data_IF_538646444583
#
_entry.id   IF_538646444583
#
_cell.length_a   1.000
_cell.length_b   1.000
_cell.length_c   1.000
_cell.angle_alpha   90.00
_cell.angle_beta   90.00
_cell.angle_gamma   90.00
#
_symmetry.space_group_name_H-M   'P 1'
#
loop_
_entity.id
_entity.type
_entity.pdbx_description
1 polymer ?
#
# COMPACT_ATOMS: atom_id res chain seq x y z
N UNK A 1 -43.91 -28.28 0.77
CA UNK A 1 -43.09 -26.99 1.11
C UNK A 1 -41.73 -26.92 1.03
N UNK A 2 -41.15 -26.95 0.36
CA UNK A 2 -39.50 -26.76 0.70
C UNK A 2 -39.87 -25.36 0.01
N UNK A 3 -39.25 -23.96 0.84
CA UNK A 3 -39.29 -22.86 0.54
C UNK A 3 -37.32 -22.49 1.43
N UNK A 4 -36.83 -22.73 0.49
CA UNK A 4 -35.77 -21.71 0.51
C UNK A 4 -34.65 -21.96 1.44
N UNK A 5 -33.92 -22.83 1.15
CA UNK A 5 -32.33 -22.83 2.18
C UNK A 5 -31.53 -21.67 1.30
N UNK A 6 -31.79 -21.27 -0.16
CA UNK A 6 -30.97 -20.40 -1.27
C UNK A 6 -31.17 -19.28 -0.72
N UNK A 7 -32.24 -18.36 -0.20
CA UNK A 7 -32.70 -17.63 -0.19
C UNK A 7 -32.08 -16.87 1.78
N UNK A 8 -31.70 -17.84 2.00
CA UNK A 8 -30.84 -17.30 3.29
C UNK A 8 -29.33 -17.22 2.99
N UNK A 9 -29.00 -18.06 2.09
CA UNK A 9 -27.48 -17.85 2.01
C UNK A 9 -27.17 -16.36 0.92
N UNK A 10 -27.94 -16.05 0.46
CA UNK A 10 -27.78 -14.56 0.02
C UNK A 10 -27.79 -13.56 0.44
N UNK A 11 -29.09 -13.50 1.54
CA UNK A 11 -29.07 -12.72 2.27
C UNK A 11 -28.05 -11.92 2.79
N UNK A 12 -27.13 -12.51 3.76
CA UNK A 12 -25.68 -12.11 4.07
C UNK A 12 -24.59 -11.21 3.41
N UNK A 13 -24.88 -11.98 2.00
CA UNK A 13 -24.02 -11.40 0.81
C UNK A 13 -24.77 -9.90 0.54
N UNK A 14 -26.04 -9.97 0.03
CA UNK A 14 -26.98 -8.82 -0.33
C UNK A 14 -26.17 -7.12 0.60
N UNK A 15 -26.84 -8.30 1.89
CA UNK A 15 -26.33 -7.11 2.85
C UNK A 15 -25.20 -6.58 2.90
N UNK A 16 -24.09 -7.22 2.73
CA UNK A 16 -22.52 -6.97 2.79
C UNK A 16 -22.26 -5.69 1.54
N UNK A 17 -22.77 -5.92 0.28
CA UNK A 17 -22.67 -5.49 -0.80
C UNK A 17 -23.22 -4.10 -0.81
N UNK A 18 -24.67 -4.03 0.11
CA UNK A 18 -25.70 -2.87 0.36
C UNK A 18 -24.47 -1.98 1.64
N UNK A 19 -24.21 -2.64 2.50
CA UNK A 19 -23.58 -1.49 3.29
C UNK A 19 -22.03 -0.84 2.84
N UNK A 20 -21.18 -1.92 1.86
CA UNK A 20 -20.49 -1.63 0.97
C UNK A 20 -20.45 -0.18 0.14
N UNK A 21 -21.63 -0.19 -0.83
CA UNK A 21 -21.90 0.36 -1.40
C UNK A 21 -22.17 2.09 -0.90
N UNK A 22 -23.43 1.58 0.57
CA UNK A 22 -23.39 3.20 1.51
C UNK A 22 -22.03 3.37 2.22
N UNK A 23 -21.22 2.48 2.35
CA UNK A 23 -19.83 3.42 2.88
C UNK A 23 -19.33 4.15 1.83
N UNK A 24 -18.82 3.63 0.34
CA UNK A 24 -18.81 4.40 -1.00
C UNK A 24 -19.33 5.42 -1.06
N UNK A 25 -20.94 5.43 -0.93
CA UNK A 25 -21.05 6.69 -1.01
C UNK A 25 -21.24 7.54 -0.07
N UNK A 26 -21.18 7.15 1.69
CA UNK A 26 -21.06 8.23 2.76
C UNK A 26 -19.62 8.89 2.48
N UNK A 27 -18.27 8.22 1.07
CA UNK A 27 -16.78 8.74 1.85
C UNK A 27 -16.39 7.74 3.16
N UNK A 28 -17.20 7.15 3.59
CA UNK A 28 -16.43 6.10 4.82
C UNK A 28 -15.36 5.51 4.77
N UNK A 29 -15.14 4.74 3.12
CA UNK A 29 -14.52 3.50 2.72
C UNK A 29 -13.30 4.56 2.54
N UNK A 30 -13.16 5.36 1.77
CA UNK A 30 -12.33 6.24 1.28
C UNK A 30 -11.24 7.07 2.32
N UNK A 31 -11.58 7.33 3.53
CA UNK A 31 -11.45 7.53 4.34
C UNK A 31 -10.60 6.57 5.35
N UNK A 32 -11.42 5.86 4.90
CA UNK A 32 -10.44 4.46 6.25
C UNK A 32 -9.48 3.87 5.17
N UNK A 33 -9.32 4.19 3.55
CA UNK A 33 -8.43 3.81 3.07
C UNK A 33 -7.11 5.18 3.01
N UNK A 34 -7.43 6.00 3.48
CA UNK A 34 -6.46 7.12 3.54
C UNK A 34 -6.01 6.65 4.88
N UNK A 35 -6.33 6.70 5.63
CA UNK A 35 -5.95 6.37 7.43
C UNK A 35 -5.19 5.01 7.20
N UNK A 36 -5.30 3.93 6.32
CA UNK A 36 -4.61 2.95 6.13
C UNK A 36 -3.58 3.38 5.23
N UNK A 37 -3.41 4.06 4.56
CA UNK A 37 -2.50 4.38 4.07
C UNK A 37 -1.18 5.34 4.57
N UNK A 38 -2.23 6.01 5.59
CA UNK A 38 -1.36 6.59 6.75
C UNK A 38 -0.28 5.91 7.56
N UNK A 39 -1.26 4.94 7.97
CA UNK A 39 -0.78 4.45 9.09
C UNK A 39 0.57 3.03 8.27
N UNK A 40 0.82 2.78 7.12
CA UNK A 40 0.95 1.83 6.15
C UNK A 40 2.09 2.19 5.91
N UNK A 41 2.27 3.86 5.66
CA UNK A 41 3.36 4.56 5.08
C UNK A 41 4.24 4.51 6.33
N UNK A 42 4.12 4.68 7.94
CA UNK A 42 5.18 4.53 9.17
C UNK A 42 5.24 3.59 8.97
N UNK A 43 4.35 2.52 8.91
CA UNK A 43 4.85 1.22 9.44
C UNK A 43 5.86 0.45 8.48
N UNK A 44 5.74 0.72 7.16
CA UNK A 44 6.70 0.01 5.86
C UNK A 44 8.13 0.87 6.07
N UNK A 45 7.77 2.35 6.39
CA UNK A 45 9.11 3.66 6.71
C UNK A 45 9.74 2.59 7.86
N UNK A 46 9.12 2.04 9.08
CA UNK A 46 10.24 1.95 9.78
C UNK A 46 10.71 0.71 9.66
N UNK A 47 9.74 -0.15 8.84
CA UNK A 47 10.86 -1.26 8.67
C UNK A 47 11.60 -0.85 7.97
N UNK A 48 11.37 -1.00 6.78
CA UNK A 48 12.68 -0.75 5.73
C UNK A 48 13.84 -0.02 6.62
N UNK A 49 13.45 1.04 7.01
CA UNK A 49 14.76 1.73 7.92
C UNK A 49 15.48 0.38 8.49
N UNK A 50 14.52 0.22 9.54
CA UNK A 50 15.66 -1.42 10.46
C UNK A 50 16.16 -2.26 9.08
N UNK A 51 15.58 -2.04 8.15
CA UNK A 51 16.17 -3.31 7.26
C UNK A 51 17.73 -3.06 6.41
N UNK A 52 17.39 -1.13 6.00
CA UNK A 52 18.48 -0.46 5.34
C UNK A 52 19.48 -0.06 6.57
N UNK A 53 19.07 -0.04 7.37
CA UNK A 53 20.27 0.18 8.86
C UNK A 53 20.95 -1.03 8.63
N UNK A 54 20.87 -2.33 8.71
CA UNK A 54 21.44 -3.79 8.93
C UNK A 54 22.45 -3.15 7.93
N UNK A 55 22.15 -3.18 6.40
CA UNK A 55 23.05 -3.16 5.43
C UNK A 55 23.75 -2.01 5.21
N UNK A 56 23.93 -0.80 6.81
CA UNK A 56 24.59 0.39 7.03
C UNK A 56 23.95 1.37 5.59
N UNK A 57 23.01 1.29 5.28
CA UNK A 57 22.33 2.69 4.01
C UNK A 57 23.28 2.92 2.97
N UNK A 58 23.89 1.44 2.39
CA UNK A 58 25.03 1.38 1.75
C UNK A 58 24.97 2.38 0.26
N UNK A 59 23.56 2.80 0.12
CA UNK A 59 23.12 3.14 -1.33
C UNK A 59 21.99 4.47 -0.63
N UNK A 60 22.39 5.76 -1.39
CA UNK A 60 21.34 7.13 -1.07
C UNK A 60 20.49 6.80 -1.14
N UNK A 61 19.72 6.05 -2.28
CA UNK A 61 18.27 5.28 -2.71
C UNK A 61 17.34 4.69 -1.90
N UNK A 62 18.31 4.48 -0.81
CA UNK A 62 17.53 3.63 0.33
C UNK A 62 16.86 4.71 1.73
N UNK A 63 17.55 5.76 1.27
CA UNK A 63 16.39 7.08 2.03
C UNK A 63 15.27 7.44 1.66
N UNK A 64 14.82 7.29 0.23
CA UNK A 64 13.91 7.59 -0.35
C UNK A 64 12.30 6.87 0.24
N UNK A 65 12.55 6.17 0.35
CA UNK A 65 11.35 5.18 1.42
C UNK A 65 10.87 5.46 2.39
N UNK A 66 12.60 5.54 3.27
CA UNK A 66 12.30 6.54 4.48
C UNK A 66 11.59 7.57 5.01
N UNK A 67 12.18 8.59 3.79
CA UNK A 67 11.38 9.75 3.40
C UNK A 67 10.17 10.18 3.06
N UNK A 68 10.34 8.86 2.25
CA UNK A 68 8.40 9.28 1.83
C UNK A 68 7.21 8.65 2.86
N UNK A 69 7.27 7.92 4.37
CA UNK A 69 6.88 7.55 5.08
C UNK A 69 6.25 8.43 5.64
N UNK A 70 7.03 9.64 6.06
CA UNK A 70 6.27 10.40 7.42
C UNK A 70 5.47 11.41 6.05
N UNK A 71 5.38 11.59 4.87
CA UNK A 71 4.82 12.47 3.54
C UNK A 71 3.50 11.43 3.29
N UNK A 72 3.65 10.17 3.24
CA UNK A 72 2.75 9.53 3.25
C UNK A 72 1.30 9.33 4.35
N UNK A 73 2.19 9.16 5.28
CA UNK A 73 1.33 9.29 6.71
C UNK A 73 0.42 10.98 6.66
N UNK A 74 1.18 11.77 6.82
CA UNK A 74 1.06 13.15 6.64
C UNK A 74 -0.04 13.00 5.39
N UNK A 75 -0.55 12.89 4.45
CA UNK A 75 -0.85 13.16 3.04
C UNK A 75 -2.30 12.45 3.58
N UNK A 76 -2.15 11.05 3.93
CA UNK A 76 -3.26 9.97 4.29
C UNK A 76 -4.20 10.56 5.42
N UNK A 77 -3.66 11.12 6.98
CA UNK A 77 -3.84 11.93 7.59
C UNK A 77 -5.15 13.37 7.07
N UNK A 78 -4.47 13.53 6.37
CA UNK A 78 -4.66 14.92 5.48
C UNK A 78 -6.15 14.54 4.70
N UNK A 79 -5.90 13.83 4.11
CA UNK A 79 -6.88 13.15 3.35
C UNK A 79 -7.62 12.34 4.16
N UNK A 80 -7.92 12.45 5.05
CA UNK A 80 -8.70 11.90 6.10
C UNK A 80 -10.02 12.86 6.70
N UNK A 81 -9.55 13.80 7.03
CA UNK A 81 -10.20 14.79 7.10
C UNK A 81 -10.73 15.96 6.12
N UNK A 82 -9.78 16.11 5.07
CA UNK A 82 -10.25 17.20 3.78
C UNK A 82 -10.54 16.32 2.52
N UNK A 83 -11.54 16.78 1.93
CA UNK A 83 -11.97 16.46 0.66
C UNK A 83 -10.63 16.89 -0.44
N UNK A 84 -10.38 17.90 -0.09
CA UNK A 84 -9.52 19.14 -0.78
C UNK A 84 -7.70 18.13 -0.87
N UNK A 85 -7.93 18.17 0.00
CA UNK A 85 -6.19 17.00 0.50
C UNK A 85 -6.57 16.21 0.09
N UNK A 86 -7.36 14.79 -0.04
CA UNK A 86 -7.77 13.63 -0.59
C UNK A 86 -7.79 13.56 -2.06
N UNK A 87 -7.66 14.71 -2.81
CA UNK A 87 -7.80 15.16 -4.23
C UNK A 87 -6.55 15.62 -4.67
N UNK A 88 -5.81 15.99 -3.93
CA UNK A 88 -4.44 16.75 -4.30
C UNK A 88 -3.28 16.57 -3.42
N UNK A 89 -2.83 16.69 -2.36
CA UNK A 89 -1.35 15.88 -1.73
C UNK A 89 -1.51 14.66 -1.45
N UNK A 90 -2.96 13.81 -1.31
CA UNK A 90 -2.88 12.10 -1.03
C UNK A 90 -2.57 11.56 -2.75
N UNK A 91 -2.88 12.10 -3.29
CA UNK A 91 -2.56 11.47 -4.91
C UNK A 91 -1.19 11.58 -5.38
N UNK A 92 -0.79 12.82 -4.90
CA UNK A 92 0.90 13.41 -5.49
C UNK A 92 1.23 12.55 -4.34
N UNK A 93 1.71 12.16 -2.61
CA UNK A 93 2.34 11.47 -2.10
C UNK A 93 2.36 9.90 -2.83
N UNK A 94 1.07 9.59 -2.99
CA UNK A 94 0.46 7.97 -3.34
C UNK A 94 1.29 7.67 -4.44
N UNK A 95 1.47 8.80 -5.76
CA UNK A 95 2.04 8.21 -6.71
C UNK A 95 3.80 8.33 -6.76
N UNK A 96 4.30 9.04 -5.94
CA UNK A 96 5.83 9.19 -5.24
C UNK A 96 6.07 7.75 -4.29
N UNK A 97 5.00 7.36 -3.57
CA UNK A 97 5.74 6.29 -3.03
C UNK A 97 5.03 4.78 -4.08
N UNK A 98 4.22 4.60 -4.85
CA UNK A 98 4.04 3.70 -5.59
C UNK A 98 5.15 3.82 -6.68
N UNK A 99 5.80 4.96 -6.99
CA UNK A 99 6.69 4.75 -7.59
C UNK A 99 7.90 4.62 -7.34
N UNK A 100 8.11 4.62 -6.03
CA UNK A 100 9.53 4.41 -5.18
C UNK A 100 9.46 3.03 -4.92
N UNK A 101 8.37 2.42 -4.49
CA UNK A 101 7.98 0.90 -4.05
C UNK A 101 8.23 -0.22 -5.80
N UNK A 102 7.81 0.58 -6.88
CA UNK A 102 8.27 -0.65 -7.92
C UNK A 102 9.68 -0.26 -8.13
N UNK A 103 10.41 0.68 -8.22
CA UNK A 103 11.79 1.25 -8.10
C UNK A 103 12.45 0.24 -7.29
N UNK A 104 12.14 0.16 -6.11
CA UNK A 104 12.68 -0.70 -5.09
C UNK A 104 12.29 -2.29 -5.55
N UNK A 105 11.56 -2.97 -5.60
CA UNK A 105 10.71 -3.85 -6.42
C UNK A 105 11.99 -4.32 -7.73
N UNK A 106 12.24 -3.36 -8.34
CA UNK A 106 12.94 -3.53 -9.72
C UNK A 106 14.77 -3.78 -8.89
N UNK A 107 15.18 -3.21 -8.00
CA UNK A 107 16.22 -3.11 -7.49
C UNK A 107 16.93 -4.52 -6.53
N UNK A 108 15.87 -4.53 -6.22
CA UNK A 108 15.66 -6.46 -5.27
C UNK A 108 16.02 -7.45 -6.14
N UNK A 109 14.95 -6.82 -7.41
CA UNK A 109 14.85 -8.05 -8.25
C UNK A 109 16.53 -8.38 -8.99
N UNK A 110 16.46 -7.15 -9.23
CA UNK A 110 18.00 -6.87 -9.56
C UNK A 110 18.95 -7.61 -8.57
N UNK A 111 19.22 -7.33 -7.41
CA UNK A 111 20.15 -8.11 -6.63
C UNK A 111 19.98 -9.78 -6.49
N UNK A 112 19.20 -10.00 -6.49
CA UNK A 112 18.58 -11.66 -6.62
C UNK A 112 19.14 -11.54 -7.81
N UNK A 113 19.27 -11.43 -8.89
CA UNK A 113 20.01 -11.62 -10.18
C UNK A 113 20.87 -11.56 -10.33
N UNK A 114 21.92 -11.19 -9.29
CA UNK A 114 23.12 -11.05 -9.29
C UNK A 114 24.09 -11.92 -8.19
N UNK A 115 23.22 -12.63 -7.39
CA UNK A 115 23.56 -13.54 -7.03
C UNK A 115 24.11 -14.71 -7.21
N UNK A 116 24.74 -15.29 -7.08
CA UNK A 116 25.73 -16.63 -7.17
C UNK A 116 24.29 -17.48 -7.73
N UNK A 117 24.13 -17.88 -8.88
CA UNK A 117 23.00 -19.06 -9.39
C UNK A 117 22.07 -17.85 -9.97
N UNK A 118 21.98 -16.79 -9.73
CA UNK A 118 20.51 -15.81 -10.07
C UNK A 118 18.89 -16.59 -9.84
N UNK A 119 18.55 -16.89 -10.73
CA UNK A 119 16.93 -16.70 -10.87
C UNK A 119 17.09 -18.51 -10.74
N UNK A 120 18.08 -19.10 -10.74
CA UNK A 120 18.31 -20.68 -10.94
C UNK A 120 18.44 -20.93 -9.50
N UNK A 121 18.79 -19.84 -8.60
CA UNK A 121 18.98 -20.74 -6.81
C UNK A 121 18.22 -19.76 -6.56
N UNK A 122 16.80 -20.16 -6.55
CA UNK A 122 15.61 -18.82 -6.33
C UNK A 122 15.01 -18.96 -4.85
N UNK A 123 15.11 -20.21 -4.29
CA UNK A 123 14.56 -19.99 -2.80
C UNK A 123 15.71 -20.02 -2.25
N UNK A 124 17.16 -20.19 -2.38
CA UNK A 124 18.21 -19.43 -1.78
C UNK A 124 18.37 -17.84 -1.21
N UNK A 125 18.31 -17.52 -3.09
CA UNK A 125 18.90 -16.24 -3.19
C UNK A 125 17.62 -15.05 -2.57
N UNK A 126 16.20 -15.61 -2.83
CA UNK A 126 15.32 -15.10 -1.86
C UNK A 126 15.17 -15.01 -0.04
N UNK A 127 15.91 -16.11 -0.07
CA UNK A 127 16.27 -16.57 1.58
C UNK A 127 17.11 -15.30 2.16
N UNK A 128 17.99 -15.48 1.21
CA UNK A 128 19.56 -14.68 1.82
C UNK A 128 19.88 -13.69 1.36
N UNK A 129 18.80 -12.68 0.02
CA UNK A 129 18.92 -11.89 -0.67
C UNK A 129 18.21 -10.66 -0.24
N UNK A 130 18.12 -9.58 -0.78
CA UNK A 130 17.43 -8.38 -0.30
C UNK A 130 15.70 -9.16 -0.75
N UNK A 131 15.04 -8.55 0.43
CA UNK A 131 13.77 -9.44 0.56
C UNK A 131 12.48 -8.50 -0.71
N UNK A 132 12.32 -9.60 -1.74
CA UNK A 132 11.99 -8.90 -3.08
C UNK A 132 9.79 -8.26 -2.86
N UNK A 133 9.34 -8.86 -1.71
CA UNK A 133 8.25 -8.25 -1.28
C UNK A 133 7.87 -7.45 -0.48
N UNK A 134 9.03 -6.81 0.09
CA UNK A 134 8.81 -5.38 0.92
C UNK A 134 8.52 -4.23 0.07
N UNK A 135 8.90 -4.05 -1.22
CA UNK A 135 9.27 -2.75 -1.55
C UNK A 135 7.74 -3.14 -2.34
N UNK A 136 6.86 -4.39 -2.69
CA UNK A 136 5.59 -4.44 -3.15
C UNK A 136 4.52 -3.92 -2.07
N UNK A 137 4.92 -4.32 -0.84
CA UNK A 137 3.70 -3.89 -0.04
C UNK A 137 3.96 -1.86 -0.13
N UNK A 138 5.42 -1.10 0.21
CA UNK A 138 5.17 0.23 -0.28
C UNK A 138 3.98 0.59 -1.72
N UNK A 139 4.33 -0.32 -2.82
CA UNK A 139 3.49 -0.13 -3.90
C UNK A 139 2.25 -0.28 -3.76
N UNK A 140 1.49 -1.04 -2.85
CA UNK A 140 0.31 -1.21 -2.30
C UNK A 140 0.12 -0.13 -1.74
N UNK A 141 0.45 0.31 -0.44
CA UNK A 141 0.38 1.43 0.65
C UNK A 141 -0.20 2.56 -0.61
N UNK A 142 0.99 3.20 -1.65
CA UNK A 142 0.35 3.99 -2.24
C UNK A 142 -0.40 3.58 -2.92
N UNK A 143 -0.78 2.39 -3.36
CA UNK A 143 -2.04 1.70 -4.39
C UNK A 143 -3.68 2.24 -3.40
N UNK A 144 -2.87 2.08 -2.59
CA UNK A 144 -4.47 2.68 -1.48
C UNK A 144 -5.27 3.79 -1.15
N UNK A 145 -3.50 4.68 -1.17
CA UNK A 145 -3.81 6.25 -0.91
C UNK A 145 -4.45 6.40 -2.48
N UNK A 146 -4.04 6.12 -3.74
CA UNK A 146 -4.70 6.67 -4.90
C UNK A 146 -6.28 6.07 -4.97
N UNK A 147 -6.41 4.79 -4.64
CA UNK A 147 -7.68 4.40 -4.74
C UNK A 147 -9.03 5.01 -3.83
N UNK A 148 -8.36 5.31 -2.68
CA UNK A 148 -8.88 6.55 -1.90
C UNK A 148 -9.11 8.15 -2.50
N UNK A 149 -7.86 8.44 -3.15
CA UNK A 149 -8.23 9.48 -3.76
C UNK A 149 -9.54 9.65 -4.97
N UNK A 150 -9.57 8.84 -5.61
CA UNK A 150 -10.22 8.23 -6.99
C UNK A 150 -11.93 8.19 -6.53
N UNK A 151 -12.03 7.07 -5.84
CA UNK A 151 -13.11 7.26 -5.02
C UNK A 151 -13.76 7.88 -4.08
N UNK A 152 -13.74 9.40 -3.98
CA UNK A 152 -14.00 10.22 -2.66
C UNK A 152 -14.98 11.16 -3.88
N UNK A 153 -15.76 10.65 -3.17
CA UNK A 153 -17.48 11.47 -4.12
C UNK A 153 -17.92 12.08 -3.28
N UNK A 154 -17.64 12.79 -1.93
CA UNK A 154 -18.68 13.96 -1.15
C UNK A 154 -18.67 15.00 -2.14
N UNK A 155 -20.34 15.45 -1.76
CA UNK A 155 -20.60 16.37 -2.31
C UNK A 155 -20.13 17.69 -0.72
#
# INVERSE_FOLDING_TARGET
VARTSAARRTAPVIYGVDRMVRNVRTGRFERSLAGLTAIGSLVTAAEIFFEHDKASFGNRLMWIPVALGPVGAVAGVAGVFSKRLAKTALPIASVAIVANGLQGTWLHARGIAQKPGGWRNLRYNMEMGPPLLAPLLVTMVGGMGLLAAVLRREK
#
